data_IF_769985122282
#
_entry.id   IF_769985122282
#
_cell.length_a   1.000
_cell.length_b   1.000
_cell.length_c   1.000
_cell.angle_alpha   90.00
_cell.angle_beta   90.00
_cell.angle_gamma   90.00
#
_symmetry.space_group_name_H-M   'P 1'
#
loop_
_entity.id
_entity.type
_entity.pdbx_description
1 polymer ?
#
# COMPACT_ATOMS: atom_id res chain seq x y z
N UNK A 1 -38.41 -21.46 22.46
CA UNK A 1 -37.89 -20.31 21.94
C UNK A 1 -36.77 -21.14 21.00
N UNK A 2 -37.31 -20.35 19.56
CA UNK A 2 -36.32 -21.09 17.81
C UNK A 2 -35.03 -20.15 18.13
N UNK A 3 -34.02 -20.27 19.18
CA UNK A 3 -32.57 -19.88 18.54
C UNK A 3 -32.63 -19.47 17.24
N UNK A 4 -32.84 -18.21 16.72
CA UNK A 4 -32.02 -17.72 15.64
C UNK A 4 -30.40 -17.61 15.76
N UNK A 5 -29.82 -18.58 15.30
CA UNK A 5 -28.30 -18.15 15.22
C UNK A 5 -28.47 -17.84 13.66
N UNK A 6 -27.72 -16.17 13.32
CA UNK A 6 -27.80 -15.67 12.56
C UNK A 6 -26.13 -15.89 12.27
N UNK A 7 -25.99 -17.14 11.97
CA UNK A 7 -24.82 -17.58 10.63
C UNK A 7 -24.45 -16.44 9.62
N UNK A 8 -24.12 -15.46 9.63
CA UNK A 8 -23.46 -14.39 8.95
C UNK A 8 -22.17 -14.87 8.77
N UNK A 9 -21.79 -15.87 8.31
CA UNK A 9 -21.10 -16.06 7.55
C UNK A 9 -20.53 -15.70 6.03
N UNK A 10 -20.10 -14.47 5.71
CA UNK A 10 -19.83 -14.33 4.60
C UNK A 10 -18.04 -14.01 4.30
N UNK A 11 -18.25 -15.44 3.99
CA UNK A 11 -16.62 -15.94 3.47
C UNK A 11 -16.73 -14.80 1.75
N UNK A 12 -15.98 -13.91 1.90
CA UNK A 12 -15.17 -13.19 0.98
C UNK A 12 -14.17 -14.46 0.53
N UNK A 13 -14.37 -14.76 -0.81
CA UNK A 13 -13.32 -15.97 -1.25
C UNK A 13 -12.40 -15.21 -2.52
N UNK A 14 -12.25 -14.29 -2.38
CA UNK A 14 -11.45 -13.27 -3.22
C UNK A 14 -10.34 -12.04 -2.75
N UNK A 15 -9.11 -11.88 -2.90
CA UNK A 15 -8.40 -10.79 -2.17
C UNK A 15 -8.85 -9.51 -2.22
N UNK A 16 -8.80 -8.92 -1.43
CA UNK A 16 -8.87 -7.57 -1.17
C UNK A 16 -8.32 -6.87 0.18
N UNK A 17 -7.81 -4.90 -0.58
CA UNK A 17 -7.18 -4.67 0.22
C UNK A 17 -7.95 -3.82 0.90
N UNK A 18 -7.48 -3.50 2.42
CA UNK A 18 -8.20 -2.80 3.44
C UNK A 18 -8.02 -1.10 2.91
N UNK A 19 -8.41 -0.06 2.28
CA UNK A 19 -7.51 1.49 2.17
C UNK A 19 -8.27 2.40 3.36
N UNK A 20 -7.56 2.88 4.01
CA UNK A 20 -7.80 3.87 4.99
C UNK A 20 -8.47 5.06 4.64
N UNK A 21 -9.81 6.30 4.98
CA UNK A 21 -10.16 7.27 4.31
C UNK A 21 -8.71 8.77 4.40
N UNK A 22 -8.77 8.31 5.50
CA UNK A 22 -7.36 9.31 6.06
C UNK A 22 -6.33 9.48 4.97
N UNK A 23 -6.17 7.76 4.89
CA UNK A 23 -4.61 8.06 3.52
C UNK A 23 -4.96 8.52 2.57
N UNK A 24 -6.74 8.07 1.86
CA UNK A 24 -7.08 9.03 0.38
C UNK A 24 -7.20 10.88 0.95
N UNK A 25 -7.53 10.63 2.10
CA UNK A 25 -7.74 12.07 2.06
C UNK A 25 -6.20 12.99 2.11
N UNK A 26 -4.90 12.71 2.78
CA UNK A 26 -3.74 12.54 2.76
C UNK A 26 -3.20 12.64 0.84
N UNK A 27 -3.39 11.85 0.71
CA UNK A 27 -2.90 12.03 -1.13
C UNK A 27 -3.94 12.83 -1.67
N UNK A 28 -4.92 12.70 -1.72
CA UNK A 28 -5.86 13.75 -2.41
C UNK A 28 -5.09 14.74 -2.07
N UNK A 29 -4.61 15.61 -0.71
CA UNK A 29 -4.07 16.97 -1.02
C UNK A 29 -2.84 16.86 -0.66
N UNK A 30 -1.92 16.08 -0.88
CA UNK A 30 -0.79 15.92 -1.77
C UNK A 30 -0.42 16.12 -2.83
N UNK A 31 -0.35 17.15 -2.98
CA UNK A 31 -0.04 18.18 -4.93
C UNK A 31 1.82 17.59 -5.22
N UNK A 32 2.12 17.41 -4.35
CA UNK A 32 3.68 16.76 -5.18
C UNK A 32 3.64 15.66 -6.13
N UNK A 33 2.23 14.53 -5.62
CA UNK A 33 2.11 13.35 -6.78
C UNK A 33 1.16 14.19 -7.51
N UNK A 34 1.39 13.09 -9.27
CA UNK A 34 1.17 13.99 -9.99
C UNK A 34 -0.12 12.80 -10.70
N UNK A 35 -1.17 13.04 -10.86
CA UNK A 35 -2.62 12.53 -11.06
C UNK A 35 -2.83 11.79 -12.56
N UNK A 36 -2.07 12.63 -13.60
CA UNK A 36 -2.10 12.27 -15.02
C UNK A 36 -1.81 11.55 -15.81
N UNK A 37 -2.92 10.47 -15.82
CA UNK A 37 -2.67 9.37 -16.44
C UNK A 37 -3.94 8.91 -16.95
N UNK A 38 -4.07 7.55 -17.31
CA UNK A 38 -5.49 6.83 -17.70
C UNK A 38 -5.75 5.73 -17.23
N UNK A 39 -4.96 5.19 -16.43
CA UNK A 39 -5.75 3.93 -15.41
C UNK A 39 -6.80 4.02 -14.94
N UNK A 40 -7.44 5.25 -14.49
CA UNK A 40 -8.08 5.38 -13.78
C UNK A 40 -8.30 5.00 -12.34
N UNK A 41 -7.57 3.79 -11.82
CA UNK A 41 -7.61 3.71 -10.36
C UNK A 41 -7.46 4.59 -9.07
N UNK A 42 -6.76 5.71 -9.49
CA UNK A 42 -6.89 6.76 -8.21
C UNK A 42 -8.20 7.13 -8.35
N UNK A 43 -9.43 7.05 -9.77
CA UNK A 43 -10.50 8.26 -9.40
C UNK A 43 -11.71 7.51 -8.92
N UNK A 44 -11.64 5.84 -9.30
CA UNK A 44 -12.05 4.80 -8.78
C UNK A 44 -12.31 4.98 -7.41
N UNK A 45 -11.12 4.64 -7.00
CA UNK A 45 -10.74 4.84 -5.41
C UNK A 45 -10.86 6.10 -4.37
N UNK A 46 -10.63 7.20 -5.07
CA UNK A 46 -11.02 8.66 -4.59
C UNK A 46 -12.82 8.44 -4.83
N UNK A 47 -13.81 7.96 -5.24
CA UNK A 47 -14.60 7.34 -5.29
C UNK A 47 -15.52 6.74 -4.21
N UNK A 48 -14.58 5.57 -4.07
CA UNK A 48 -14.72 4.77 -3.29
C UNK A 48 -14.44 5.09 -1.63
N UNK A 49 -13.56 6.15 -1.66
CA UNK A 49 -13.54 6.68 -0.08
C UNK A 49 -14.39 7.80 0.07
N UNK A 50 -14.62 8.65 -0.57
CA UNK A 50 -16.60 9.28 -0.05
C UNK A 50 -17.42 8.55 -0.24
N UNK A 51 -17.79 7.13 -0.87
CA UNK A 51 -19.17 6.13 -0.71
C UNK A 51 -19.33 6.18 0.67
N UNK A 52 -20.67 5.96 0.84
CA UNK A 52 -21.26 6.15 2.31
C UNK A 52 -21.38 4.46 3.03
N UNK A 53 -21.05 3.84 4.11
CA UNK A 53 -20.98 2.90 4.40
C UNK A 53 -22.94 3.03 4.98
N UNK A 54 -23.25 4.18 5.45
CA UNK A 54 -25.06 3.69 5.69
C UNK A 54 -26.05 4.52 5.50
N UNK A 55 -27.27 4.55 4.80
CA UNK A 55 -28.03 5.45 4.97
C UNK A 55 -27.60 6.79 5.46
N UNK A 56 -27.79 7.51 4.97
CA UNK A 56 -27.32 9.21 5.41
C UNK A 56 -28.71 10.09 4.89
N UNK A 57 -28.64 11.39 4.98
CA UNK A 57 -29.00 12.07 4.22
C UNK A 57 -28.29 13.54 4.12
N UNK A 58 -28.57 14.30 3.12
CA UNK A 58 -27.60 15.17 2.30
C UNK A 58 -28.14 16.09 2.10
N UNK A 59 -28.46 17.25 2.38
CA UNK A 59 -29.27 18.37 1.67
C UNK A 59 -28.03 19.35 0.70
N UNK A 60 -28.46 19.31 -0.23
CA UNK A 60 -27.70 20.03 -1.58
C UNK A 60 -28.46 20.81 -2.02
N UNK A 61 -28.33 22.33 -2.32
CA UNK A 61 -28.98 23.52 -2.88
C UNK A 61 -30.86 23.47 -2.66
N UNK A 62 -31.10 22.93 -1.32
CA UNK A 62 -31.93 22.97 -0.03
C UNK A 62 -33.00 22.32 -0.39
N UNK A 63 -32.17 20.87 -1.44
CA UNK A 63 -32.84 19.77 -1.62
C UNK A 63 -32.22 19.10 -0.69
N UNK A 64 -33.16 18.07 0.29
CA UNK A 64 -33.20 16.72 0.74
C UNK A 64 -32.60 15.51 -0.21
N UNK A 65 -31.60 14.91 0.00
CA UNK A 65 -31.34 13.50 -1.18
C UNK A 65 -30.93 12.25 0.16
N UNK A 66 -31.38 11.18 -0.34
CA UNK A 66 -31.27 10.10 0.78
C UNK A 66 -29.96 9.61 0.18
N UNK A 67 -28.66 9.16 0.51
CA UNK A 67 -27.82 8.52 -0.09
C UNK A 67 -28.12 7.36 0.86
N UNK A 68 -27.53 6.21 -0.22
CA UNK A 68 -27.66 4.71 0.74
C UNK A 68 -25.95 4.43 0.36
N UNK A 69 -25.90 2.94 1.63
CA UNK A 69 -24.87 2.73 1.36
C UNK A 69 -23.78 2.23 -0.20
N UNK A 70 -22.56 2.35 -0.60
CA UNK A 70 -22.17 2.59 -1.65
C UNK A 70 -22.63 3.79 -2.75
N UNK A 71 -23.63 5.00 -2.31
CA UNK A 71 -23.51 6.12 -3.12
C UNK A 71 -23.44 7.04 -2.37
N UNK A 72 -23.12 8.22 -3.28
CA UNK A 72 -22.45 9.52 -2.73
C UNK A 72 -23.67 10.39 -3.54
N UNK A 73 -23.36 12.20 -3.09
CA UNK A 73 -23.85 13.15 -4.10
C UNK A 73 -23.28 14.27 -3.91
N UNK A 74 -22.74 14.82 -4.58
CA UNK A 74 -22.01 15.89 -4.51
C UNK A 74 -22.28 17.18 -5.87
N UNK A 75 -21.39 18.50 -5.51
CA UNK A 75 -20.99 19.17 -7.11
C UNK A 75 -20.28 18.71 -7.89
N UNK A 76 -20.48 18.89 -9.29
CA UNK A 76 -19.48 18.16 -10.10
C UNK A 76 -17.71 18.97 -9.83
N UNK A 77 -18.10 20.13 -9.57
CA UNK A 77 -16.62 21.01 -8.45
C UNK A 77 -16.26 20.15 -7.74
N UNK A 78 -16.91 19.61 -6.76
CA UNK A 78 -16.47 18.57 -5.40
C UNK A 78 -15.30 17.44 -6.29
N UNK A 79 -15.94 16.80 -7.25
CA UNK A 79 -15.10 15.98 -8.11
C UNK A 79 -14.47 16.61 -8.89
N UNK A 80 -14.31 17.51 -9.73
CA UNK A 80 -13.11 18.16 -10.17
C UNK A 80 -12.09 18.02 -9.49
N UNK A 81 -12.10 18.75 -8.50
CA UNK A 81 -10.98 19.03 -7.75
C UNK A 81 -10.68 17.98 -6.95
N UNK A 82 -11.00 16.78 -6.25
CA UNK A 82 -10.82 15.46 -5.82
C UNK A 82 -9.80 14.46 -7.04
N UNK A 83 -10.81 14.77 -8.38
CA UNK A 83 -9.65 14.22 -9.79
C UNK A 83 -8.54 15.05 -10.22
N UNK A 84 -8.94 16.36 -9.49
CA UNK A 84 -7.41 17.17 -9.51
C UNK A 84 -7.51 17.44 -10.87
N UNK A 85 -8.30 17.71 -11.74
CA UNK A 85 -8.76 17.88 -13.55
C UNK A 85 -9.49 19.35 -13.65
N UNK A 86 -8.89 20.21 -14.49
CA UNK A 86 -8.83 21.72 -14.40
C UNK A 86 -10.51 21.41 -15.01
N UNK A 87 -11.19 21.13 -15.53
CA UNK A 87 -12.31 21.40 -16.18
C UNK A 87 -13.35 20.21 -15.63
N UNK A 88 -14.86 20.42 -15.96
CA UNK A 88 -15.95 19.42 -15.78
C UNK A 88 -15.99 18.58 -16.47
N UNK A 89 -15.82 18.95 -17.53
CA UNK A 89 -16.05 18.10 -18.64
C UNK A 89 -14.49 17.10 -19.13
N UNK A 90 -14.09 17.02 -18.09
CA UNK A 90 -13.40 15.77 -17.53
C UNK A 90 -13.17 14.81 -16.65
N UNK A 91 -13.96 15.26 -15.24
CA UNK A 91 -14.44 15.01 -14.78
C UNK A 91 -15.63 13.99 -14.63
N UNK A 92 -16.61 14.47 -15.92
CA UNK A 92 -17.36 13.91 -16.69
C UNK A 92 -17.06 12.68 -17.14
N UNK A 93 -16.05 13.02 -18.43
CA UNK A 93 -15.25 11.88 -19.39
C UNK A 93 -14.71 10.72 -18.47
N UNK A 94 -14.01 10.85 -17.13
CA UNK A 94 -13.74 10.01 -16.11
C UNK A 94 -14.81 9.02 -15.73
N UNK A 95 -16.11 9.91 -15.13
CA UNK A 95 -16.86 9.02 -14.67
C UNK A 95 -17.82 8.04 -15.41
N UNK A 96 -18.20 8.30 -16.82
CA UNK A 96 -18.66 8.04 -18.16
C UNK A 96 -17.56 6.66 -18.26
N UNK A 97 -16.04 6.93 -18.19
CA UNK A 97 -14.82 5.95 -18.52
C UNK A 97 -15.65 4.59 -17.24
N UNK A 98 -15.27 4.92 -16.15
CA UNK A 98 -15.64 4.04 -14.83
C UNK A 98 -16.84 3.39 -15.41
N UNK A 99 -18.25 4.53 -15.80
CA UNK A 99 -19.22 3.70 -15.84
C UNK A 99 -19.00 2.47 -16.81
N UNK A 100 -18.73 2.94 -17.97
CA UNK A 100 -18.54 1.79 -19.55
C UNK A 100 -18.02 0.72 -18.74
N UNK A 101 -17.19 0.64 -17.94
CA UNK A 101 -16.31 -0.34 -17.03
C UNK A 101 -17.18 -1.22 -16.33
N UNK A 102 -18.33 -0.81 -15.81
CA UNK A 102 -19.49 -1.25 -14.95
C UNK A 102 -18.98 -0.71 -13.21
N UNK A 103 -18.05 -0.19 -13.14
CA UNK A 103 -17.47 -0.01 -11.49
C UNK A 103 -18.41 0.94 -11.13
N UNK A 104 -19.17 1.90 -11.77
CA UNK A 104 -19.90 2.81 -10.96
C UNK A 104 -21.25 3.43 -12.10
N UNK A 105 -21.87 3.15 -11.32
CA UNK A 105 -23.46 4.03 -12.04
C UNK A 105 -23.10 5.93 -11.52
N UNK A 106 -23.54 6.48 -12.58
CA UNK A 106 -24.00 8.09 -11.89
C UNK A 106 -24.82 8.85 -12.70
N UNK A 107 -25.72 9.98 -12.06
CA UNK A 107 -27.21 10.30 -12.30
C UNK A 107 -26.64 11.77 -12.49
N UNK A 108 -26.95 12.71 -13.58
CA UNK A 108 -26.89 14.24 -13.04
C UNK A 108 -28.05 14.85 -13.03
N UNK A 109 -28.26 15.41 -11.95
CA UNK A 109 -29.33 16.25 -11.09
C UNK A 109 -28.82 17.97 -11.09
N UNK A 110 -30.00 18.70 -10.84
CA UNK A 110 -29.75 20.29 -10.51
C UNK A 110 -29.29 20.68 -11.83
N UNK A 111 -29.79 20.65 -12.80
CA UNK A 111 -29.96 21.13 -14.16
C UNK A 111 -28.31 21.01 -14.26
N UNK A 112 -27.65 19.70 -14.04
CA UNK A 112 -26.41 18.59 -14.46
C UNK A 112 -25.43 19.20 -13.61
N UNK A 113 -24.89 19.94 -12.78
CA UNK A 113 -24.15 20.68 -11.58
C UNK A 113 -24.16 19.96 -10.66
N UNK A 114 -25.33 18.89 -10.30
CA UNK A 114 -24.83 18.27 -9.18
C UNK A 114 -24.62 16.50 -9.29
N UNK A 115 -24.07 15.87 -8.94
CA UNK A 115 -23.83 14.29 -9.39
C UNK A 115 -23.83 13.57 -8.30
N UNK A 116 -25.01 12.61 -8.69
CA UNK A 116 -25.46 11.39 -7.61
C UNK A 116 -24.46 9.95 -8.56
N UNK A 117 -23.63 9.79 -7.69
CA UNK A 117 -23.15 8.26 -8.19
C UNK A 117 -23.09 7.04 -6.54
N UNK A 118 -23.03 6.06 -7.49
CA UNK A 118 -22.90 4.70 -6.73
C UNK A 118 -22.13 3.53 -7.02
N UNK A 119 -21.25 3.26 -6.05
CA UNK A 119 -20.27 1.99 -6.35
C UNK A 119 -21.14 0.93 -6.86
N UNK A 120 -20.69 0.21 -8.03
CA UNK A 120 -21.12 -1.39 -8.10
C UNK A 120 -20.40 -2.56 -7.34
N UNK A 121 -20.95 -3.19 -6.89
CA UNK A 121 -21.11 -4.53 -5.48
C UNK A 121 -20.75 -3.92 -4.13
N UNK A 122 -20.86 -2.80 -3.74
CA UNK A 122 -20.38 -2.04 -2.73
C UNK A 122 -20.65 -2.79 -1.62
N UNK A 123 -22.21 -3.55 -0.95
CA UNK A 123 -22.00 -4.23 -0.46
C UNK A 123 -21.73 -5.28 -0.01
N UNK A 124 -21.04 -5.95 -1.14
CA UNK A 124 -20.49 -7.19 -1.57
C UNK A 124 -18.74 -7.19 -0.75
N UNK A 125 -18.24 -6.43 -1.92
CA UNK A 125 -16.99 -5.66 -1.20
C UNK A 125 -16.60 -5.15 0.03
N UNK A 126 -17.88 -4.07 0.78
CA UNK A 126 -17.53 -3.58 1.85
C UNK A 126 -18.47 -4.11 3.04
N UNK A 127 -19.32 -4.94 2.96
CA UNK A 127 -19.81 -6.05 4.39
C UNK A 127 -19.09 -6.20 5.35
N UNK A 128 -18.72 -5.32 6.17
CA UNK A 128 -17.82 -6.08 7.18
C UNK A 128 -18.72 -6.45 8.61
N UNK A 129 -19.15 -7.59 8.84
CA UNK A 129 -19.84 -7.99 9.76
C UNK A 129 -18.94 -8.11 11.26
N UNK A 130 -17.86 -8.22 11.15
CA UNK A 130 -16.89 -7.81 12.33
C UNK A 130 -16.31 -6.27 12.55
N UNK A 131 -16.61 -5.79 11.74
CA UNK A 131 -16.05 -4.34 11.89
C UNK A 131 -17.15 -3.74 13.35
N UNK A 132 -16.45 -3.33 14.54
CA UNK A 132 -16.47 -3.26 15.59
C UNK A 132 -15.29 -1.89 15.81
N UNK A 133 -16.38 -0.83 15.67
CA UNK A 133 -15.34 0.34 15.53
C UNK A 133 -15.66 1.22 16.56
N UNK A 134 -15.28 1.55 17.65
CA UNK A 134 -15.67 1.58 19.12
C UNK A 134 -15.07 3.08 18.68
N UNK A 135 -14.43 3.39 18.01
CA UNK A 135 -13.44 4.90 17.97
C UNK A 135 -14.27 5.69 16.80
N UNK A 136 -15.05 6.48 17.33
CA UNK A 136 -15.87 7.36 16.41
C UNK A 136 -14.62 8.79 16.19
N UNK A 137 -13.76 8.30 16.37
CA UNK A 137 -12.42 9.38 16.05
C UNK A 137 -11.73 8.90 14.93
N UNK A 138 -12.31 7.95 14.33
CA UNK A 138 -11.75 7.40 12.76
C UNK A 138 -12.57 7.83 11.67
N UNK A 139 -11.82 8.07 10.67
CA UNK A 139 -13.00 8.49 9.55
C UNK A 139 -12.98 7.33 8.70
N UNK A 140 -12.68 5.61 9.13
CA UNK A 140 -12.67 4.54 8.61
C UNK A 140 -12.17 4.35 6.95
N UNK A 141 -12.38 2.88 7.23
CA UNK A 141 -11.68 2.47 5.54
C UNK A 141 -12.62 1.54 5.14
N UNK A 142 -12.35 1.58 3.53
CA UNK A 142 -13.16 0.94 2.42
C UNK A 142 -12.41 -0.63 2.09
N UNK A 143 -12.81 -1.64 1.30
CA UNK A 143 -12.49 -2.55 0.50
C UNK A 143 -12.16 -2.47 -1.15
N UNK A 144 -11.05 -2.58 -1.29
CA UNK A 144 -11.12 -2.94 -2.73
C UNK A 144 -11.05 -4.12 -3.33
N UNK A 145 -11.45 -4.59 -4.21
CA UNK A 145 -11.19 -6.24 -4.50
C UNK A 145 -9.68 -6.15 -5.04
N UNK A 146 -8.67 -6.99 -5.09
CA UNK A 146 -7.42 -6.59 -5.90
C UNK A 146 -7.42 -6.71 -7.08
N UNK A 147 -8.15 -7.50 -7.88
CA UNK A 147 -8.59 -7.97 -8.75
C UNK A 147 -9.07 -6.79 -10.04
N UNK A 148 -10.25 -5.98 -9.42
CA UNK A 148 -10.75 -4.58 -9.82
C UNK A 148 -9.31 -3.57 -9.83
N UNK A 149 -8.54 -3.56 -9.03
CA UNK A 149 -7.23 -2.78 -8.89
C UNK A 149 -6.24 -2.59 -10.07
N UNK A 150 -6.20 -4.59 -10.19
CA UNK A 150 -5.20 -5.08 -11.04
C UNK A 150 -5.67 -4.64 -12.71
N UNK A 151 -7.25 -4.78 -12.91
CA UNK A 151 -7.80 -4.34 -14.22
C UNK A 151 -7.32 -2.44 -14.43
N UNK A 152 -7.52 -2.24 -13.39
CA UNK A 152 -7.68 -0.71 -13.88
C UNK A 152 -6.25 -0.16 -13.88
N UNK A 153 -5.09 -0.82 -12.84
CA UNK A 153 -3.58 -0.29 -13.32
C UNK A 153 -2.91 -0.64 -14.34
N UNK A 154 -3.87 -2.11 -15.20
CA UNK A 154 -3.41 -2.19 -16.26
C UNK A 154 -4.04 -2.06 -18.20
N UNK A 155 -5.11 -1.06 -17.20
CA UNK A 155 -5.62 -0.75 -18.19
C UNK A 155 -5.19 0.62 -19.18
N UNK A 156 -4.31 1.26 -19.05
CA UNK A 156 -3.29 2.31 -19.73
C UNK A 156 -1.98 2.88 -18.91
N UNK A 157 -1.60 3.97 -19.08
CA UNK A 157 -0.25 4.23 -18.70
C UNK A 157 -0.96 4.97 -17.26
N UNK A 158 0.00 4.35 -16.24
CA UNK A 158 -0.28 4.64 -14.87
C UNK A 158 0.23 6.11 -14.61
N UNK A 159 -0.64 6.64 -13.58
CA UNK A 159 0.21 8.02 -13.39
C UNK A 159 0.86 8.03 -11.78
N UNK A 160 1.46 8.79 -11.05
CA UNK A 160 2.39 8.35 -10.07
C UNK A 160 1.32 7.74 -8.98
N UNK A 161 0.42 8.69 -9.09
CA UNK A 161 -1.18 8.74 -7.95
C UNK A 161 -1.44 6.77 -8.17
N UNK A 162 -1.41 6.38 -9.29
CA UNK A 162 -2.36 5.38 -9.50
C UNK A 162 -0.76 4.33 -8.95
N UNK A 163 0.35 4.43 -9.19
CA UNK A 163 1.25 4.00 -8.61
C UNK A 163 1.16 3.78 -7.00
N UNK A 164 1.38 4.71 -6.34
CA UNK A 164 1.19 4.76 -5.06
C UNK A 164 -0.02 3.52 -4.40
N UNK A 165 -1.17 3.80 -5.22
CA UNK A 165 -2.33 2.75 -4.64
C UNK A 165 -2.05 1.44 -5.05
N UNK A 166 -1.34 1.52 -6.43
CA UNK A 166 -0.84 -0.23 -7.07
C UNK A 166 -0.37 -0.52 -5.67
N UNK A 167 0.90 0.06 -5.07
CA UNK A 167 1.80 -0.42 -4.34
C UNK A 167 0.76 -0.78 -3.09
N UNK A 168 0.18 -0.03 -2.52
CA UNK A 168 -0.32 -0.26 -1.35
C UNK A 168 -1.67 -1.20 -1.01
N UNK A 169 -2.34 -1.49 -2.42
CA UNK A 169 -2.79 -2.68 -2.43
C UNK A 169 -2.47 -3.93 -2.94
N UNK A 170 -1.28 -3.89 -2.92
CA UNK A 170 -0.13 -5.04 -3.23
C UNK A 170 0.83 -5.25 -3.02
N UNK A 171 0.91 -4.37 -1.17
CA UNK A 171 1.86 -4.82 0.11
C UNK A 171 1.20 -5.88 0.81
N UNK A 172 2.38 -6.48 0.84
CA UNK A 172 2.26 -7.80 1.94
C UNK A 172 2.85 -7.79 2.90
N UNK A 173 2.62 -8.01 3.95
CA UNK A 173 2.80 -8.14 5.39
C UNK A 173 2.21 -9.76 6.30
N UNK A 174 3.21 -10.19 6.85
CA UNK A 174 3.08 -11.56 7.56
C UNK A 174 2.23 -12.54 6.94
N UNK A 175 2.44 -12.66 5.18
CA UNK A 175 1.56 -13.61 4.45
C UNK A 175 3.02 -15.26 4.45
N UNK A 176 2.79 -16.43 5.34
CA UNK A 176 3.24 -17.54 4.96
C UNK A 176 3.56 -17.94 3.51
N UNK A 177 2.97 -17.44 2.75
CA UNK A 177 3.44 -17.88 1.41
C UNK A 177 3.81 -16.92 0.91
N UNK A 178 4.70 -15.57 1.32
CA UNK A 178 5.39 -14.71 0.83
C UNK A 178 6.57 -14.40 1.57
N UNK A 179 7.80 -15.02 0.76
CA UNK A 179 9.39 -15.08 1.76
C UNK A 179 9.79 -13.89 1.72
N UNK A 180 10.02 -13.75 3.26
CA UNK A 180 10.48 -11.99 3.43
C UNK A 180 9.49 -11.12 3.91
N UNK A 181 7.93 -11.85 4.18
CA UNK A 181 6.75 -11.01 4.87
C UNK A 181 6.90 -10.30 5.60
N UNK A 182 7.47 -11.38 7.03
CA UNK A 182 7.79 -11.17 8.11
C UNK A 182 8.49 -9.99 8.64
N UNK A 183 9.17 -9.54 7.91
CA UNK A 183 10.59 -8.43 7.93
C UNK A 183 9.81 -6.92 7.88
N UNK A 184 8.98 -7.03 6.96
CA UNK A 184 8.12 -5.52 7.01
C UNK A 184 7.05 -5.58 5.92
N UNK A 185 6.09 -4.75 6.09
CA UNK A 185 5.50 -4.45 4.89
C UNK A 185 6.22 -4.44 3.05
N UNK A 186 5.95 -5.03 2.42
CA UNK A 186 6.73 -5.55 1.11
C UNK A 186 5.94 -5.24 -0.17
N UNK A 187 5.45 -4.14 -1.07
CA UNK A 187 4.98 -3.99 -1.70
C UNK A 187 5.35 -5.30 -3.21
N UNK A 188 4.71 -5.94 -3.62
CA UNK A 188 5.01 -6.79 -4.89
C UNK A 188 4.10 -7.40 -5.71
N UNK A 189 4.15 -8.32 -6.69
CA UNK A 189 3.21 -8.31 -7.51
C UNK A 189 3.38 -10.03 -7.77
N UNK A 190 2.41 -10.77 -7.63
CA UNK A 190 2.16 -12.14 -7.72
C UNK A 190 2.93 -12.70 -9.14
N UNK A 191 4.41 -12.75 -9.50
CA UNK A 191 4.84 -13.61 -10.44
C UNK A 191 4.86 -15.13 -10.10
N UNK A 192 4.17 -15.82 -9.49
CA UNK A 192 4.17 -17.17 -9.44
C UNK A 192 4.83 -17.41 -7.81
N UNK A 193 5.66 -17.03 -7.99
CA UNK A 193 6.89 -17.62 -6.86
C UNK A 193 7.17 -16.98 -5.57
N UNK A 194 5.88 -16.44 -5.12
CA UNK A 194 5.68 -15.87 -3.92
C UNK A 194 6.98 -15.17 -3.04
N UNK A 195 8.10 -14.49 -4.24
CA UNK A 195 9.22 -13.74 -3.68
C UNK A 195 8.74 -12.35 -4.17
N UNK A 196 9.48 -11.59 -3.06
CA UNK A 196 8.66 -9.97 -2.96
C UNK A 196 10.04 -9.11 -4.17
N UNK A 197 10.85 -9.65 -4.52
CA UNK A 197 11.74 -9.17 -5.58
C UNK A 197 11.07 -8.75 -6.80
N UNK A 198 11.18 -7.54 -7.11
CA UNK A 198 10.48 -7.21 -8.61
C UNK A 198 11.34 -6.49 -9.38
N UNK A 199 11.21 -6.86 -10.57
CA UNK A 199 12.25 -5.97 -11.53
C UNK A 199 11.37 -5.04 -12.25
N UNK A 200 11.97 -4.17 -12.90
CA UNK A 200 11.66 -3.18 -13.54
C UNK A 200 11.25 -2.88 -15.08
N UNK A 201 11.07 -4.22 -15.29
CA UNK A 201 10.51 -4.75 -16.93
C UNK A 201 8.85 -5.36 -16.47
N UNK A 202 9.16 -6.20 -15.26
CA UNK A 202 7.25 -6.72 -14.26
C UNK A 202 6.61 -5.12 -14.26
N UNK A 203 7.56 -4.06 -13.35
CA UNK A 203 6.58 -3.06 -13.03
C UNK A 203 6.12 -1.99 -14.77
N UNK A 204 7.20 -1.94 -15.66
CA UNK A 204 6.78 -1.14 -16.81
C UNK A 204 5.82 -1.84 -17.57
N UNK A 205 5.36 -3.20 -17.66
CA UNK A 205 4.80 -4.22 -18.44
C UNK A 205 3.35 -3.59 -17.24
N UNK A 206 3.25 -3.65 -16.07
CA UNK A 206 1.67 -3.60 -15.47
C UNK A 206 1.59 -2.06 -15.18
N UNK A 207 2.40 -1.11 -15.18
CA UNK A 207 1.90 0.64 -14.93
C UNK A 207 2.05 1.12 -16.47
N UNK A 208 2.20 0.16 -17.79
CA UNK A 208 2.14 1.10 -18.81
C UNK A 208 3.34 2.17 -19.42
N UNK A 209 4.52 2.30 -18.28
CA UNK A 209 5.31 3.15 -18.30
C UNK A 209 6.59 2.53 -19.26
N UNK A 210 7.75 3.22 -19.44
CA UNK A 210 8.74 2.98 -19.89
C UNK A 210 9.94 2.31 -18.87
N UNK A 211 10.85 1.62 -18.77
CA UNK A 211 11.60 1.13 -17.50
C UNK A 211 12.40 2.35 -16.98
N UNK A 212 12.46 3.27 -17.83
CA UNK A 212 13.55 4.30 -17.45
C UNK A 212 12.61 5.27 -16.11
N UNK A 213 11.44 5.23 -16.84
CA UNK A 213 10.42 5.71 -15.58
C UNK A 213 10.16 5.52 -14.41
N UNK A 214 9.98 4.03 -14.54
CA UNK A 214 9.66 3.23 -13.68
C UNK A 214 10.94 3.56 -12.55
N UNK A 215 12.28 3.70 -13.01
CA UNK A 215 13.52 3.87 -11.86
C UNK A 215 13.54 5.12 -11.54
N UNK A 216 12.80 6.31 -12.58
CA UNK A 216 12.82 7.23 -11.79
C UNK A 216 11.55 8.07 -10.57
N UNK A 217 10.37 7.12 -10.90
CA UNK A 217 9.20 7.18 -10.08
C UNK A 217 9.34 6.56 -9.02
N UNK A 218 10.08 5.30 -9.01
CA UNK A 218 10.26 4.95 -7.33
C UNK A 218 11.57 6.38 -6.74
N UNK A 219 12.47 6.74 -7.75
CA UNK A 219 13.51 7.02 -6.50
C UNK A 219 12.51 8.21 -6.60
N UNK A 220 11.84 9.11 -6.98
CA UNK A 220 10.76 10.27 -6.75
C UNK A 220 9.81 9.85 -5.71
N UNK A 221 9.08 8.82 -5.88
CA UNK A 221 8.34 7.91 -4.28
C UNK A 221 9.74 8.06 -2.88
N UNK A 222 10.45 7.56 -3.17
CA UNK A 222 11.57 7.60 -2.06
C UNK A 222 11.64 8.57 -1.74
N UNK A 223 12.06 9.72 -2.70
CA UNK A 223 12.98 10.66 -2.04
C UNK A 223 11.64 11.75 -1.11
N UNK A 224 9.95 11.33 -1.59
CA UNK A 224 9.19 12.12 -0.90
C UNK A 224 9.00 10.87 0.37
N UNK A 225 9.36 9.91 0.83
CA UNK A 225 9.41 9.27 1.93
C UNK A 225 8.14 8.28 1.68
N UNK A 226 7.21 7.80 0.55
CA UNK A 226 6.34 6.88 0.47
C UNK A 226 6.77 5.81 0.57
N UNK A 227 8.36 5.08 0.21
CA UNK A 227 8.84 4.30 0.15
C UNK A 227 10.29 3.83 0.31
N UNK A 228 10.87 2.94 1.11
CA UNK A 228 12.48 2.58 0.84
C UNK A 228 12.49 1.19 -0.37
N UNK A 229 13.30 1.54 -1.29
CA UNK A 229 13.95 0.59 -2.07
C UNK A 229 15.58 -0.64 -1.38
N UNK A 230 15.20 -1.41 -1.53
CA UNK A 230 16.29 -2.49 -1.51
C UNK A 230 16.48 -2.98 -2.50
N UNK A 231 17.74 -2.59 -3.44
CA UNK A 231 18.02 -3.11 -4.44
C UNK A 231 19.30 -4.04 -4.22
N UNK A 232 19.58 -5.46 -5.17
CA UNK A 232 20.47 -6.48 -4.80
C UNK A 232 20.75 -6.43 -6.01
N UNK A 233 22.50 -6.71 -6.11
CA UNK A 233 23.06 -6.23 -7.39
C UNK A 233 22.60 -7.87 -8.52
N UNK A 234 23.14 -7.69 -9.68
CA UNK A 234 22.54 -8.63 -10.77
C UNK A 234 21.16 -8.61 -11.18
N UNK A 235 20.27 -10.05 -11.40
CA UNK A 235 19.54 -10.37 -11.87
C UNK A 235 18.53 -10.43 -10.62
N UNK A 236 18.96 -10.29 -9.49
CA UNK A 236 18.25 -10.62 -8.26
C UNK A 236 16.89 -9.52 -8.18
N UNK A 237 17.11 -8.45 -8.53
CA UNK A 237 15.92 -7.19 -8.41
C UNK A 237 15.88 -6.37 -7.19
N UNK A 238 14.39 -6.08 -6.81
CA UNK A 238 14.29 -5.06 -5.81
C UNK A 238 13.35 -5.15 -5.25
N UNK A 239 13.39 -5.25 -3.87
CA UNK A 239 12.25 -5.09 -2.89
C UNK A 239 11.99 -3.48 -2.15
N UNK A 240 10.39 -3.43 -2.19
CA UNK A 240 9.62 -2.42 -1.93
C UNK A 240 8.92 -2.84 -0.91
N UNK A 241 9.75 -1.69 -0.01
CA UNK A 241 8.81 -1.34 1.41
C UNK A 241 7.95 -0.15 1.69
N UNK A 242 7.13 -0.49 1.98
CA UNK A 242 6.07 1.26 1.93
C UNK A 242 6.12 1.86 3.38
N UNK A 243 6.84 2.72 3.09
CA UNK A 243 7.18 3.68 4.66
C UNK A 243 5.45 4.08 5.37
N UNK A 244 5.31 3.76 6.54
CA UNK A 244 3.86 4.08 6.65
C UNK A 244 3.09 3.49 7.16
N UNK A 245 3.19 2.10 6.63
CA UNK A 245 2.10 1.46 6.36
C UNK A 245 1.83 0.81 7.45
N UNK A 246 2.64 0.75 8.44
CA UNK A 246 2.58 0.06 9.89
C UNK A 246 1.74 0.92 10.70
N UNK A 247 2.17 2.12 10.65
CA UNK A 247 1.40 3.16 11.45
C UNK A 247 0.15 3.72 10.96
N UNK A 248 0.03 3.63 9.51
CA UNK A 248 -1.26 4.15 8.92
C UNK A 248 -2.42 2.61 9.16
N UNK A 249 -1.90 1.69 9.01
CA UNK A 249 -2.99 0.25 9.17
C UNK A 249 -3.01 -0.30 10.13
N UNK A 250 -2.02 -0.26 11.43
CA UNK A 250 -1.88 -1.18 12.51
C UNK A 250 -1.48 0.02 13.81
N UNK A 251 -1.95 1.28 13.56
CA UNK A 251 -1.20 2.27 14.68
C UNK A 251 0.30 1.19 15.22
N UNK A 252 1.03 1.05 14.25
CA UNK A 252 2.34 0.26 15.13
C UNK A 252 3.29 1.29 14.49
N UNK A 253 4.52 1.93 15.28
CA UNK A 253 5.41 2.28 15.00
C UNK A 253 6.16 1.89 13.69
N UNK A 254 6.55 2.37 12.60
CA UNK A 254 7.59 1.62 11.39
C UNK A 254 8.56 0.73 12.48
N UNK A 255 8.93 -0.41 11.53
CA UNK A 255 10.27 -1.05 11.47
C UNK A 255 11.20 -0.34 10.98
N UNK A 256 12.68 -0.11 12.04
CA UNK A 256 13.69 -0.20 10.57
C UNK A 256 14.00 -1.42 9.74
N UNK A 257 14.05 -1.39 8.52
CA UNK A 257 14.49 -2.49 7.40
C UNK A 257 15.85 -2.51 7.10
N UNK A 258 16.72 -3.23 7.16
CA UNK A 258 18.04 -3.81 7.25
C UNK A 258 17.95 -4.62 6.17
N UNK A 259 19.12 -3.82 5.25
CA UNK A 259 19.08 -4.84 4.02
C UNK A 259 19.75 -5.88 4.28
N UNK A 260 21.00 -5.98 4.67
CA UNK A 260 21.79 -7.48 5.23
C UNK A 260 20.56 -8.76 5.64
N UNK A 261 19.65 -8.05 6.88
CA UNK A 261 18.77 -8.87 7.33
C UNK A 261 17.66 -9.60 6.31
N UNK A 262 17.39 -8.45 5.07
CA UNK A 262 16.50 -8.95 4.35
C UNK A 262 17.13 -10.09 3.16
N UNK A 263 18.51 -9.49 2.76
CA UNK A 263 19.43 -10.09 1.84
C UNK A 263 19.67 -11.95 2.42
N UNK A 264 19.78 -12.25 3.73
CA UNK A 264 19.59 -13.60 4.39
C UNK A 264 18.41 -14.03 4.31
N UNK A 265 17.34 -13.79 4.40
CA UNK A 265 15.92 -14.12 4.60
C UNK A 265 15.48 -14.49 3.49
N UNK A 266 15.70 -13.66 2.37
CA UNK A 266 15.88 -13.99 0.34
C UNK A 266 16.89 -14.78 0.15
N UNK A 267 18.01 -15.32 1.15
CA UNK A 267 19.35 -16.16 0.48
C UNK A 267 19.76 -15.03 -1.11
N UNK A 268 19.99 -14.11 -0.81
CA UNK A 268 20.54 -13.38 -1.64
C UNK A 268 22.07 -12.89 -1.40
N UNK A 269 23.16 -12.64 -1.97
CA UNK A 269 24.32 -12.64 -1.74
C UNK A 269 24.22 -10.80 -1.64
N UNK A 270 25.08 -10.39 -0.39
CA UNK A 270 24.96 -8.99 -0.53
C UNK A 270 26.62 -9.04 -0.77
N UNK A 271 26.75 -8.05 -1.93
CA UNK A 271 28.13 -7.24 -2.40
C UNK A 271 28.68 -6.44 -1.26
N UNK A 272 29.51 -6.60 -0.40
CA UNK A 272 29.83 -5.99 1.07
C UNK A 272 31.10 -4.61 0.02
N UNK A 273 30.76 -3.73 -0.47
CA UNK A 273 32.04 -2.81 -1.12
C UNK A 273 33.39 -3.14 -0.43
N UNK A 274 34.09 -3.52 -1.42
CA UNK A 274 35.30 -3.51 -1.10
C UNK A 274 35.54 -2.18 -0.43
N UNK A 275 36.00 -2.45 1.13
CA UNK A 275 36.23 -1.03 1.55
C UNK A 275 37.96 -1.29 1.31
N UNK A 276 38.19 -0.09 0.63
CA UNK A 276 40.05 0.25 0.67
C UNK A 276 40.98 -0.74 0.97
N UNK A 277 41.48 -1.08 -0.50
CA UNK A 277 42.83 -1.68 -0.38
C UNK A 277 44.04 -0.59 0.62
N UNK A 278 44.82 -1.61 1.92
CA UNK A 278 45.56 -1.05 2.42
C UNK A 278 46.56 -0.57 1.45
N UNK A 279 47.13 0.30 0.99
CA UNK A 279 47.92 0.91 0.08
C UNK A 279 49.70 0.28 1.37
N UNK A 280 50.52 -0.40 0.76
CA UNK A 280 51.56 -0.73 1.68
C UNK A 280 52.32 -0.03 2.59
N UNK A 281 52.48 -0.52 3.81
CA UNK A 281 53.26 1.29 4.86
C UNK A 281 53.76 0.26 5.93
N UNK A 282 54.44 -0.24 6.38
CA UNK A 282 55.21 -0.41 7.27
C UNK A 282 54.71 -1.12 9.33
N UNK A 283 55.29 -2.33 8.85
CA UNK A 283 55.18 -2.87 10.44
C UNK A 283 55.45 -1.76 11.38
N UNK A 284 54.53 -1.55 12.74
CA UNK A 284 54.94 -1.75 13.81
C UNK A 284 53.48 -2.33 14.93
N UNK A 285 54.33 -3.37 15.40
CA UNK A 285 53.62 -3.61 16.87
C UNK A 285 52.97 -3.02 18.24
N UNK A 286 51.47 -2.25 18.17
CA UNK A 286 51.03 -2.40 18.95
C UNK A 286 49.66 -2.73 19.70
N UNK A 287 49.87 -3.52 21.11
CA UNK A 287 48.94 -4.11 21.63
C UNK A 287 47.33 -3.51 21.29
N UNK A 288 46.47 -4.35 21.04
CA UNK A 288 45.09 -4.18 21.12
C UNK A 288 44.62 -4.10 22.58
N UNK A 289 44.46 -2.89 23.57
CA UNK A 289 43.74 -2.94 24.56
C UNK A 289 42.29 -2.52 24.34
N UNK A 290 41.64 -4.18 24.23
CA UNK A 290 40.17 -3.75 24.03
C UNK A 290 39.25 -3.44 25.35
N UNK A 291 39.47 -2.17 24.93
CA UNK A 291 38.33 -1.64 25.80
C UNK A 291 36.63 -1.76 25.38
N UNK A 292 36.61 -2.69 26.44
CA UNK A 292 35.22 -3.38 26.47
C UNK A 292 34.12 -1.80 26.91
N UNK A 293 33.50 -0.89 26.15
CA UNK A 293 32.64 -0.49 26.51
C UNK A 293 31.45 0.10 25.77
N UNK A 294 30.69 -1.18 26.10
CA UNK A 294 29.17 -1.77 25.42
C UNK A 294 28.42 0.26 25.52
N UNK A 295 27.93 0.53 24.11
CA UNK A 295 27.03 1.37 24.11
C UNK A 295 25.45 1.07 24.26
N UNK A 296 25.54 1.29 25.83
CA UNK A 296 23.91 1.52 26.56
C UNK A 296 22.62 1.83 25.27
N UNK A 297 22.14 1.23 24.12
CA UNK A 297 20.87 1.52 23.81
C UNK A 297 20.65 0.34 23.13
N UNK A 298 20.11 -0.65 24.19
CA UNK A 298 19.56 -1.57 23.79
C UNK A 298 18.28 -1.42 22.40
N UNK A 299 18.21 -1.69 21.80
CA UNK A 299 17.75 -1.58 20.03
C UNK A 299 16.64 -2.88 20.31
N UNK A 300 15.21 -2.86 20.60
CA UNK A 300 14.54 -3.26 20.18
C UNK A 300 14.57 -4.61 19.08
N UNK A 301 15.18 -4.21 18.19
CA UNK A 301 15.36 -5.00 17.04
C UNK A 301 16.77 -6.31 17.28
N UNK A 302 17.38 -6.18 18.27
CA UNK A 302 18.94 -6.63 18.66
C UNK A 302 17.86 -8.17 19.23
N UNK A 303 17.37 -7.59 20.45
CA UNK A 303 16.65 -8.57 21.35
C UNK A 303 15.63 -9.47 20.69
N UNK A 304 15.53 -9.52 19.19
CA UNK A 304 14.52 -10.10 18.82
C UNK A 304 15.77 -11.07 17.86
N UNK A 305 16.36 -10.26 17.30
CA UNK A 305 17.36 -10.86 16.33
C UNK A 305 18.27 -12.35 17.28
N UNK A 306 18.34 -11.56 18.88
CA UNK A 306 19.15 -12.80 19.56
C UNK A 306 18.39 -13.52 20.09
N UNK A 307 17.02 -13.23 20.17
CA UNK A 307 16.27 -14.46 20.55
C UNK A 307 16.03 -15.51 19.29
N UNK A 308 15.90 -15.02 18.05
CA UNK A 308 15.11 -16.03 17.37
C UNK A 308 16.37 -17.27 17.08
N UNK A 309 17.64 -16.46 16.76
CA UNK A 309 19.32 -17.47 17.00
C UNK A 309 19.15 -18.07 17.95
N UNK A 310 18.96 -17.69 19.11
CA UNK A 310 19.19 -18.77 20.29
C UNK A 310 17.54 -19.67 20.29
N UNK A 311 16.77 -19.44 19.58
CA UNK A 311 15.77 -20.27 19.29
C UNK A 311 16.09 -21.45 18.29
N UNK A 312 16.36 -21.20 17.33
CA UNK A 312 17.25 -22.17 16.28
C UNK A 312 18.34 -22.71 16.71
N UNK A 313 19.65 -22.63 17.36
CA UNK A 313 20.24 -22.94 18.14
C UNK A 313 19.84 -24.32 19.31
N UNK A 314 18.81 -23.76 19.88
CA UNK A 314 18.43 -24.47 20.50
C UNK A 314 17.24 -25.63 19.99
N UNK A 315 16.81 -25.67 19.31
CA UNK A 315 16.07 -26.16 18.33
C UNK A 315 17.44 -27.12 17.45
N UNK A 316 18.54 -26.81 17.92
CA UNK A 316 19.62 -27.71 17.03
C UNK A 316 20.13 -28.67 18.09
N UNK A 317 19.72 -28.54 19.23
CA UNK A 317 20.32 -29.23 20.91
C UNK A 317 21.61 -28.52 21.08
N UNK A 318 21.94 -27.08 20.41
CA UNK A 318 23.33 -26.58 20.96
C UNK A 318 22.49 -25.47 22.36
N UNK A 319 22.94 -25.93 23.43
CA UNK A 319 22.63 -25.16 24.87
C UNK A 319 23.64 -23.74 25.02
N UNK A 320 22.85 -22.70 24.64
CA UNK A 320 23.69 -21.60 24.99
C UNK A 320 23.60 -21.15 26.22
N UNK A 321 24.70 -21.84 27.34
CA UNK A 321 24.99 -21.24 28.96
C UNK A 321 24.86 -19.63 29.19
N UNK A 322 23.73 -19.46 29.74
CA UNK A 322 23.52 -18.13 30.07
C UNK A 322 24.92 -17.40 31.07
#
# INVERSE_FOLDING_TARGET
>A
MKNYQLELRQIVDYPRCRIYREFMQTLIADRSIRTGGCSGLFYYVVLCAYANFRTSYRRIDGISYTVYPGEWICSITDITEWFRVRFHYQAFAILKSLQDRQLITFTRLGRGHIVKFSITDWRRNNTALDYNCPCQKDSGFFFIPVSTATELISAGRASEMDVILDLWISAIYKDQQVRGSEIGPVAYFRNGTGNPLVNYSELSARWGISRSSVGRLLKKLADFDYLSLLTFPGRSGTVIYLKNYLSTMFQISDVMIDKEEVAMCLNLRVSVPDTISPESGSIFDEQICVSTELPSVSKPHMLYFVRKVLRTLEAQGISCLS
#
